data_IF_587971893717
#
_entry.id   IF_587971893717
#
_cell.length_a   1.000
_cell.length_b   1.000
_cell.length_c   1.000
_cell.angle_alpha   90.00
_cell.angle_beta   90.00
_cell.angle_gamma   90.00
#
_symmetry.space_group_name_H-M   'P 1'
#
loop_
_entity.id
_entity.type
_entity.pdbx_description
1 polymer ?
#
# COMPACT_ATOMS: atom_id res chain seq x y z
N UNK A 1 -24.35 -0.83 -6.24
CA UNK A 1 -23.12 -1.69 -5.50
C UNK A 1 -22.13 -2.11 -6.38
N UNK A 2 -21.04 -1.68 -6.71
CA UNK A 2 -20.05 -2.77 -7.54
C UNK A 2 -20.14 -4.18 -6.57
N UNK A 3 -19.97 -5.30 -6.95
CA UNK A 3 -19.79 -6.26 -6.56
C UNK A 3 -18.07 -6.66 -6.11
N UNK A 4 -17.88 -7.40 -4.71
CA UNK A 4 -16.12 -7.69 -4.85
C UNK A 4 -15.11 -8.37 -6.28
N UNK A 5 -16.22 -9.19 -6.55
CA UNK A 5 -15.77 -9.73 -8.71
C UNK A 5 -15.46 -9.15 -9.40
N UNK A 6 -16.35 -7.88 -9.48
CA UNK A 6 -16.18 -6.47 -10.26
C UNK A 6 -14.80 -5.79 -10.00
N UNK A 7 -15.08 -5.08 -8.28
CA UNK A 7 -13.99 -4.83 -7.87
C UNK A 7 -12.21 -5.76 -8.15
N UNK A 8 -12.17 -6.78 -7.99
CA UNK A 8 -11.23 -7.71 -8.49
C UNK A 8 -10.86 -7.62 -9.85
N UNK A 9 -11.31 -7.53 -10.13
CA UNK A 9 -11.13 -7.64 -12.12
C UNK A 9 -11.02 -6.08 -12.33
N UNK A 10 -11.47 -5.21 -11.94
CA UNK A 10 -11.07 -3.67 -11.87
C UNK A 10 -9.86 -3.33 -11.97
N UNK A 11 -9.29 -3.88 -10.78
CA UNK A 11 -7.95 -4.35 -9.84
C UNK A 11 -6.92 -4.91 -10.83
N UNK A 12 -7.23 -6.00 -10.91
CA UNK A 12 -6.15 -6.56 -12.52
C UNK A 12 -6.13 -6.21 -13.67
N UNK A 13 -7.46 -5.90 -14.12
CA UNK A 13 -6.93 -5.02 -15.42
C UNK A 13 -6.35 -3.42 -15.54
N UNK A 14 -5.97 -3.25 -14.23
CA UNK A 14 -5.46 -1.79 -13.97
C UNK A 14 -3.79 -2.24 -14.19
N UNK A 15 -3.61 -3.03 -13.58
CA UNK A 15 -1.82 -4.13 -13.53
C UNK A 15 -1.63 -4.33 -15.12
N UNK A 16 -2.85 -4.61 -15.82
CA UNK A 16 -2.33 -4.90 -17.50
C UNK A 16 -2.42 -3.67 -18.73
N UNK A 17 -2.51 -2.46 -17.79
CA UNK A 17 -2.36 -1.54 -19.08
C UNK A 17 -1.36 -1.27 -19.15
N UNK A 18 -0.82 -0.25 -20.16
CA UNK A 18 0.49 0.31 -20.97
C UNK A 18 1.14 1.18 -20.31
N UNK A 19 0.45 1.87 -19.38
CA UNK A 19 0.68 2.96 -18.75
C UNK A 19 0.82 2.16 -17.02
N UNK A 20 1.44 2.81 -16.11
CA UNK A 20 1.30 3.20 -14.81
C UNK A 20 -0.09 3.73 -14.14
N UNK A 21 -0.67 3.14 -13.31
CA UNK A 21 -1.57 3.69 -12.51
C UNK A 21 -1.12 4.21 -11.24
N UNK A 22 -1.45 4.97 -10.80
CA UNK A 22 -1.50 5.73 -8.75
C UNK A 22 -2.59 4.88 -8.08
N UNK A 23 -1.93 4.65 -7.10
CA UNK A 23 -2.60 3.99 -6.10
C UNK A 23 -2.45 4.73 -5.04
N UNK A 24 -3.26 5.93 -4.65
CA UNK A 24 -3.13 6.86 -3.23
C UNK A 24 -3.20 5.96 -2.08
N UNK A 25 -2.94 5.97 -0.78
CA UNK A 25 -2.74 5.74 0.11
C UNK A 25 -3.63 6.41 1.82
N UNK A 26 -4.77 6.40 1.73
CA UNK A 26 -5.52 6.86 2.48
C UNK A 26 -5.32 5.74 3.78
N UNK A 27 -5.70 6.57 5.10
CA UNK A 27 -5.72 5.96 6.30
C UNK A 27 -6.73 6.48 7.15
N UNK A 28 -8.01 6.35 6.37
CA UNK A 28 -9.70 6.50 7.30
C UNK A 28 -10.52 6.78 5.91
N UNK A 29 -11.67 6.56 7.02
CA UNK A 29 -12.81 6.67 5.95
C UNK A 29 -12.83 8.28 4.66
N UNK A 30 -12.46 9.32 5.92
CA UNK A 30 -12.48 10.55 5.27
C UNK A 30 -11.39 10.58 3.73
N UNK A 31 -10.46 10.58 4.42
CA UNK A 31 -9.21 10.17 3.44
C UNK A 31 -9.92 9.85 1.93
N UNK A 32 -10.35 8.32 2.21
CA UNK A 32 -10.36 7.25 1.21
C UNK A 32 -11.52 8.11 0.04
N UNK A 33 -12.40 8.54 0.54
CA UNK A 33 -13.77 9.36 0.15
C UNK A 33 -12.92 10.16 -0.92
N UNK A 34 -12.45 11.07 -0.35
CA UNK A 34 -11.53 12.48 -0.64
C UNK A 34 -11.25 12.09 -2.09
N UNK A 35 -9.79 11.11 -1.84
CA UNK A 35 -8.98 10.67 -2.66
C UNK A 35 -10.41 9.39 -3.83
N UNK A 36 -11.07 9.32 -3.67
CA UNK A 36 -12.20 8.11 -4.84
C UNK A 36 -12.82 9.52 -6.04
N UNK A 37 -12.94 10.43 -4.88
CA UNK A 37 -13.38 11.68 -5.21
C UNK A 37 -12.55 12.46 -6.29
N UNK A 38 -11.37 12.67 -6.46
CA UNK A 38 -10.67 13.13 -7.07
C UNK A 38 -10.17 11.86 -8.39
N UNK A 39 -10.77 11.10 -8.55
CA UNK A 39 -10.85 10.48 -9.97
C UNK A 39 -9.69 9.39 -10.14
N UNK A 40 -9.42 9.12 -8.96
CA UNK A 40 -8.32 7.78 -8.88
C UNK A 40 -9.03 6.47 -9.16
N UNK A 41 -8.85 5.16 -9.41
CA UNK A 41 -8.83 4.21 -9.84
C UNK A 41 -9.22 3.43 -9.04
N UNK A 42 -8.25 3.13 -7.62
CA UNK A 42 -8.04 2.23 -6.84
C UNK A 42 -7.34 2.89 -5.92
N UNK A 43 -7.68 2.59 -4.75
CA UNK A 43 -6.80 3.15 -3.26
C UNK A 43 -6.12 1.47 -2.36
N UNK A 44 -5.11 2.07 -1.84
CA UNK A 44 -4.34 0.61 -1.06
C UNK A 44 -4.37 1.54 0.35
N UNK A 45 -4.42 0.80 1.18
CA UNK A 45 -4.25 1.16 3.04
C UNK A 45 -2.82 1.73 3.31
N UNK A 46 -2.51 2.15 4.31
CA UNK A 46 -1.11 2.39 5.00
C UNK A 46 -1.20 1.91 6.22
N UNK A 47 -0.42 1.09 6.54
CA UNK A 47 -0.33 0.61 8.01
C UNK A 47 0.18 1.16 9.08
N UNK A 48 1.73 2.21 8.53
CA UNK A 48 1.85 3.77 9.39
C UNK A 48 0.31 4.64 9.35
N UNK A 49 0.20 4.80 8.20
CA UNK A 49 -1.25 6.20 8.08
C UNK A 49 -2.09 5.71 9.09
N UNK A 50 -2.92 4.85 8.92
CA UNK A 50 -3.77 4.28 10.25
C UNK A 50 -3.10 4.02 11.55
N UNK A 51 -1.71 3.40 11.71
CA UNK A 51 -1.42 3.50 13.07
C UNK A 51 -1.62 4.71 13.80
N UNK A 52 -0.15 6.04 13.08
CA UNK A 52 -0.23 6.89 13.02
C UNK A 52 -1.67 7.83 14.02
N UNK A 53 -2.56 7.79 12.33
CA UNK A 53 -3.96 8.00 12.96
C UNK A 53 -4.90 7.73 14.16
N UNK A 54 -4.35 6.24 14.70
CA UNK A 54 -5.03 6.33 16.02
C UNK A 54 -3.78 6.22 17.45
N UNK A 55 -3.29 7.08 17.09
CA UNK A 55 -2.18 7.50 17.83
C UNK A 55 -0.81 6.67 18.63
N UNK A 56 -1.15 5.53 17.51
CA UNK A 56 0.16 4.47 17.62
C UNK A 56 1.62 4.53 16.73
N UNK A 57 2.42 3.86 16.95
CA UNK A 57 3.64 3.89 15.82
C UNK A 57 3.41 2.90 15.03
N UNK A 58 4.16 2.33 13.61
CA UNK A 58 3.97 1.60 12.61
C UNK A 58 4.41 -0.08 13.57
N UNK A 59 3.33 -0.59 13.13
CA UNK A 59 3.66 -2.02 13.42
C UNK A 59 3.01 -2.23 14.90
N UNK A 60 2.10 -1.15 15.24
CA UNK A 60 1.40 -1.29 16.62
C UNK A 60 0.14 -1.69 16.20
N UNK A 61 -0.38 -1.87 15.32
CA UNK A 61 -1.77 -2.15 14.99
C UNK A 61 -2.13 -3.93 15.11
N UNK A 62 -2.77 -4.40 15.46
CA UNK A 62 -3.56 -5.73 15.41
C UNK A 62 -4.30 -6.40 14.06
N UNK A 63 -3.77 -7.73 14.01
CA UNK A 63 -4.58 -8.22 12.38
C UNK A 63 -5.88 -7.72 12.47
N UNK A 64 -6.86 -7.72 13.69
CA UNK A 64 -8.45 -7.83 13.46
C UNK A 64 -8.56 -6.43 13.91
N UNK A 65 -8.37 -5.03 13.91
CA UNK A 65 -7.93 -3.93 14.00
C UNK A 65 -7.64 -3.26 12.69
N UNK A 66 -6.60 -3.96 11.52
CA UNK A 66 -6.38 -3.30 10.91
C UNK A 66 -7.19 -4.02 9.97
N UNK A 67 -7.90 -5.19 10.08
CA UNK A 67 -9.26 -6.10 8.80
C UNK A 67 -10.46 -5.41 9.32
N UNK A 68 -10.66 -4.66 10.42
CA UNK A 68 -11.80 -4.32 10.42
C UNK A 68 -11.69 -2.36 9.62
N UNK A 69 -10.79 -2.26 10.03
CA UNK A 69 -10.05 -0.87 9.56
C UNK A 69 -10.44 -0.98 7.50
N UNK A 70 -9.95 -1.89 7.13
CA UNK A 70 -9.60 -2.35 5.44
C UNK A 70 -11.18 -2.54 5.16
N UNK A 71 -12.01 -3.25 6.19
CA UNK A 71 -13.87 -3.27 6.05
C UNK A 71 -14.09 -2.21 5.98
N UNK A 72 -14.17 -1.14 6.55
CA UNK A 72 -14.62 0.02 6.86
C UNK A 72 -14.28 1.38 5.31
N UNK A 73 -12.87 1.15 5.25
CA UNK A 73 -12.20 1.57 3.37
C UNK A 73 -12.88 1.27 2.61
N UNK A 74 -13.01 -0.24 2.45
CA UNK A 74 -14.30 -0.99 1.32
C UNK A 74 -15.49 -0.70 1.40
N UNK A 75 -16.39 -0.14 2.36
CA UNK A 75 -17.57 0.45 2.70
C UNK A 75 -17.13 1.65 2.15
N UNK A 76 -16.20 2.60 2.22
CA UNK A 76 -16.56 3.64 2.21
C UNK A 76 -16.48 4.41 0.60
N UNK A 77 -16.45 3.44 -0.44
CA UNK A 77 -16.02 3.65 -1.60
C UNK A 77 -16.32 2.39 -2.33
N UNK A 78 -16.85 2.88 -3.46
CA UNK A 78 -16.62 1.70 -4.88
C UNK A 78 -15.80 1.34 -5.84
N UNK A 79 -14.55 1.78 -5.11
CA UNK A 79 -13.42 1.41 -6.24
C UNK A 79 -12.64 0.14 -5.61
N UNK A 80 -11.77 -0.51 -6.18
CA UNK A 80 -11.06 -1.53 -5.77
C UNK A 80 -9.96 -0.70 -4.49
N UNK A 81 -9.87 -1.80 -3.28
CA UNK A 81 -9.34 -1.40 -2.53
C UNK A 81 -7.92 -2.57 -2.09
N UNK A 82 -6.78 -2.34 -1.68
CA UNK A 82 -5.89 -3.16 -1.23
C UNK A 82 -5.70 -2.78 -0.41
N UNK A 83 -4.86 -3.85 0.83
CA UNK A 83 -4.85 -3.17 2.06
C UNK A 83 -3.09 -3.85 2.15
N UNK A 84 -2.49 -3.13 2.86
CA UNK A 84 -1.24 -2.85 3.37
C UNK A 84 -1.60 -4.02 4.67
N UNK A 85 -0.87 -5.34 4.43
CA UNK A 85 -1.05 -6.32 5.50
C UNK A 85 0.68 -6.95 6.31
N UNK A 86 1.46 -5.61 6.38
CA UNK A 86 2.54 -5.78 7.25
C UNK A 86 3.42 -7.28 6.79
N UNK A 87 3.58 -8.12 7.06
CA UNK A 87 3.96 -9.21 7.30
C UNK A 87 3.14 -10.23 7.62
N UNK A 88 1.51 -10.31 7.71
CA UNK A 88 0.73 -10.65 7.20
C UNK A 88 0.45 -11.00 9.15
N UNK A 89 1.06 -10.96 9.92
CA UNK A 89 0.36 -10.65 11.83
C UNK A 89 0.92 -11.73 12.16
N UNK A 90 2.10 -12.46 11.73
CA UNK A 90 2.59 -13.45 12.04
C UNK A 90 4.28 -14.30 11.72
N UNK A 91 4.47 -14.56 11.97
CA UNK A 91 6.04 -15.30 11.62
C UNK A 91 5.68 -16.69 10.84
N UNK A 92 4.54 -17.85 11.31
CA UNK A 92 4.34 -18.84 10.18
C UNK A 92 3.63 -18.56 8.80
N UNK A 93 3.66 -19.64 8.04
CA UNK A 93 2.71 -19.26 6.72
C UNK A 93 1.45 -19.51 6.65
N UNK A 94 0.88 -20.24 8.06
CA UNK A 94 -0.60 -20.62 8.17
C UNK A 94 -1.20 -19.47 8.50
N UNK A 95 -0.55 -18.32 10.02
CA UNK A 95 -0.64 -17.49 9.95
C UNK A 95 -0.95 -16.23 8.76
N UNK A 96 -0.27 -16.24 7.77
CA UNK A 96 -0.35 -15.78 6.43
C UNK A 96 -1.85 -15.95 5.62
N UNK A 97 -1.84 -17.36 5.78
CA UNK A 97 -3.05 -17.79 4.69
C UNK A 97 -3.81 -16.97 5.59
N UNK A 98 -4.13 -17.67 6.99
CA UNK A 98 -5.52 -16.86 7.95
C UNK A 98 -6.09 -15.00 7.48
N UNK A 99 -4.64 -14.64 7.45
CA UNK A 99 -4.64 -13.00 7.26
C UNK A 99 -5.23 -12.96 5.54
N UNK A 100 -5.04 -13.91 4.95
CA UNK A 100 -5.09 -13.56 3.46
C UNK A 100 -6.80 -13.57 3.70
N UNK A 101 -7.39 -14.96 4.00
CA UNK A 101 -8.85 -15.05 4.72
C UNK A 101 -9.45 -14.12 4.81
N UNK A 102 -9.16 -13.83 5.64
CA UNK A 102 -9.93 -12.14 6.95
C UNK A 102 -10.13 -11.10 5.86
N UNK A 103 -9.04 -10.49 5.24
CA UNK A 103 -8.45 -10.03 3.77
C UNK A 103 -10.06 -10.07 3.28
N UNK A 104 -10.07 -11.41 2.63
CA UNK A 104 -11.08 -11.53 1.27
C UNK A 104 -12.17 -11.10 1.81
N UNK A 105 -12.64 -11.33 3.34
CA UNK A 105 -13.73 -11.53 3.96
C UNK A 105 -13.94 -9.93 4.11
N UNK A 106 -13.23 -9.21 4.01
CA UNK A 106 -13.08 -7.34 4.66
C UNK A 106 -13.35 -6.86 3.08
N UNK A 107 -13.61 -7.46 2.20
CA UNK A 107 -14.45 -7.01 0.65
C UNK A 107 -13.21 -6.33 -0.04
N UNK A 108 -11.96 -6.41 0.04
CA UNK A 108 -10.99 -6.30 -0.20
C UNK A 108 -10.32 -6.93 -1.78
N UNK A 109 -9.64 -6.17 -2.99
CA UNK A 109 -9.40 -6.40 -4.00
C UNK A 109 -8.08 -7.10 -4.27
N UNK A 110 -7.57 -6.85 -2.93
CA UNK A 110 -6.23 -7.59 -2.95
C UNK A 110 -5.33 -6.77 -1.79
N UNK A 111 -3.98 -7.30 -1.27
CA UNK A 111 -3.54 -7.08 -0.37
C UNK A 111 -2.09 -7.02 -0.80
N UNK A 112 -1.01 -6.75 0.23
CA UNK A 112 0.29 -6.94 0.08
C UNK A 112 1.09 -7.55 1.06
N UNK A 113 1.91 -8.93 1.24
CA UNK A 113 2.63 -9.12 2.13
C UNK A 113 4.17 -9.34 1.95
N UNK A 114 4.71 -8.57 3.32
CA UNK A 114 6.22 -8.15 3.37
C UNK A 114 7.04 -9.64 4.22
N UNK A 115 8.05 -9.70 3.47
CA UNK A 115 9.39 -9.84 4.07
C UNK A 115 10.10 -9.52 5.18
N UNK A 116 9.04 -8.64 5.86
CA UNK A 116 9.75 -8.22 6.93
C UNK A 116 9.52 -8.58 8.23
N UNK A 117 10.45 -9.63 9.19
CA UNK A 117 9.91 -9.85 10.32
C UNK A 117 9.34 -8.79 11.83
N UNK A 118 9.25 -7.35 11.32
CA UNK A 118 9.84 -6.50 12.49
C UNK A 118 10.40 -6.37 13.62
N UNK A 119 11.39 -7.03 13.64
CA UNK A 119 12.27 -7.19 14.24
C UNK A 119 13.60 -6.46 14.29
N UNK A 120 14.15 -5.43 15.17
CA UNK A 120 14.72 -4.87 14.76
C UNK A 120 16.56 -5.68 14.82
N UNK A 121 16.71 -6.46 15.43
CA UNK A 121 18.18 -7.17 15.48
C UNK A 121 17.82 -8.06 14.14
N UNK A 122 16.77 -8.95 13.69
CA UNK A 122 16.75 -9.59 12.18
C UNK A 122 15.74 -9.12 11.65
N UNK A 123 15.59 -8.09 10.84
CA UNK A 123 14.57 -7.35 10.14
C UNK A 123 13.91 -8.13 9.03
N UNK A 124 14.37 -9.14 8.47
CA UNK A 124 14.09 -9.48 6.95
C UNK A 124 14.06 -11.56 7.55
N UNK A 125 13.15 -11.91 6.85
CA UNK A 125 13.45 -13.26 7.06
C UNK A 125 14.31 -13.91 6.28
N UNK A 126 14.55 -15.18 6.44
CA UNK A 126 15.49 -15.64 5.89
C UNK A 126 14.50 -16.44 4.32
N UNK A 127 15.43 -16.08 3.14
CA UNK A 127 14.95 -16.70 2.23
C UNK A 127 13.98 -17.89 1.86
N UNK A 128 14.18 -18.33 2.24
CA UNK A 128 13.04 -19.82 1.84
C UNK A 128 12.36 -19.63 3.13
N UNK A 129 12.10 -19.27 4.10
CA UNK A 129 10.88 -18.54 4.47
C UNK A 129 10.36 -17.47 4.00
N UNK A 130 10.71 -16.89 3.37
CA UNK A 130 9.77 -15.79 3.04
C UNK A 130 9.13 -16.19 1.53
N UNK A 131 9.83 -17.08 1.11
CA UNK A 131 9.15 -17.93 0.14
C UNK A 131 7.91 -18.86 0.49
N UNK A 132 7.71 -19.43 1.09
CA UNK A 132 7.13 -20.38 2.06
C UNK A 132 5.59 -19.25 2.43
N UNK A 133 5.77 -18.35 2.80
CA UNK A 133 4.93 -17.49 3.69
C UNK A 133 4.11 -17.03 2.29
N UNK A 134 4.92 -16.60 1.30
CA UNK A 134 4.03 -16.16 -0.13
C UNK A 134 3.07 -17.28 -0.63
N UNK A 135 4.06 -18.37 -0.88
CA UNK A 135 3.21 -19.43 -1.10
C UNK A 135 2.07 -19.94 -0.62
N UNK A 136 1.69 -19.89 0.83
CA UNK A 136 0.68 -20.10 1.83
C UNK A 136 -0.16 -18.75 1.57
N UNK A 137 -0.16 -17.67 1.20
CA UNK A 137 -0.82 -16.89 0.59
C UNK A 137 -1.50 -17.19 -1.01
N UNK A 138 -0.52 -17.07 -1.59
CA UNK A 138 -1.03 -17.42 -2.99
C UNK A 138 -1.63 -18.89 -3.17
N UNK A 139 -1.64 -19.70 -2.58
CA UNK A 139 -2.80 -20.95 -1.91
C UNK A 139 -3.91 -20.77 -2.00
N UNK A 140 -3.60 -19.53 -0.69
CA UNK A 140 -5.41 -19.24 -0.31
C UNK A 140 -5.99 -18.12 -0.92
N UNK A 141 -5.23 -17.52 -1.45
CA UNK A 141 -5.62 -16.32 -3.05
C UNK A 141 -6.32 -17.24 -3.92
N UNK A 142 -5.71 -18.55 -4.27
CA UNK A 142 -6.34 -19.42 -5.30
C UNK A 142 -7.57 -20.13 -4.93
N UNK A 143 -8.08 -20.01 -3.78
CA UNK A 143 -9.26 -20.84 -3.53
C UNK A 143 -10.67 -19.36 -3.46
N UNK A 144 -10.37 -18.47 -3.66
CA UNK A 144 -11.18 -17.40 -3.64
C UNK A 144 -12.22 -17.81 -5.16
N UNK A 145 -13.74 -17.35 -4.85
CA UNK A 145 -14.34 -17.56 -5.86
C UNK A 145 -14.44 -16.52 -7.18
N UNK A 146 -13.55 -15.44 -6.46
CA UNK A 146 -12.73 -13.93 -7.43
C UNK A 146 -11.43 -13.59 -7.42
N UNK A 147 -11.61 -12.67 -8.31
CA UNK A 147 -10.11 -12.47 -8.18
C UNK A 147 -9.57 -11.30 -7.21
N UNK A 148 -8.37 -11.47 -6.84
CA UNK A 148 -7.69 -11.06 -6.06
C UNK A 148 -6.15 -10.60 -6.09
N UNK A 149 -5.92 -9.69 -6.10
CA UNK A 149 -4.20 -9.59 -6.00
C UNK A 149 -3.15 -9.45 -5.20
N UNK A 150 -2.60 -10.07 -5.15
CA UNK A 150 -1.63 -10.26 -3.81
C UNK A 150 -0.05 -9.52 -4.27
N UNK A 151 0.43 -9.00 -3.58
CA UNK A 151 1.35 -8.21 -4.01
C UNK A 151 2.71 -8.72 -2.87
N UNK A 152 3.62 -9.26 -3.20
CA UNK A 152 4.74 -9.79 -2.47
C UNK A 152 6.03 -8.65 -2.32
N UNK A 153 5.99 -8.20 -0.69
CA UNK A 153 7.16 -7.46 -0.70
C UNK A 153 8.60 -7.77 0.02
N UNK A 154 9.58 -7.24 -1.28
CA UNK A 154 11.05 -7.45 -0.79
C UNK A 154 12.10 -6.60 0.29
N UNK A 155 11.20 -6.21 1.75
CA UNK A 155 11.65 -5.16 2.21
C UNK A 155 12.95 -4.99 2.13
N UNK A 156 14.56 -5.25 1.62
CA UNK A 156 15.77 -5.10 1.91
C UNK A 156 16.13 -3.40 1.72
N UNK A 157 15.59 -3.17 0.90
CA UNK A 157 15.87 -1.16 0.95
C UNK A 157 15.64 -0.50 1.91
N UNK A 158 14.43 -0.97 2.55
CA UNK A 158 13.79 -0.24 4.07
C UNK A 158 14.30 -0.27 5.02
N UNK A 159 15.23 -1.76 5.09
CA UNK A 159 16.24 -2.06 6.02
C UNK A 159 17.73 -1.61 5.95
N UNK A 160 17.82 -1.18 4.86
CA UNK A 160 19.24 -0.45 5.11
C UNK A 160 19.98 -1.57 3.92
N UNK A 161 19.81 -2.66 3.74
CA UNK A 161 19.97 -3.82 3.25
C UNK A 161 20.15 -3.45 1.75
N UNK A 162 20.51 -2.50 0.74
CA UNK A 162 20.82 -2.15 -0.32
C UNK A 162 21.49 -2.78 -1.46
N UNK A 163 21.09 -3.99 -1.18
CA UNK A 163 21.27 -5.07 -2.18
C UNK A 163 20.27 -5.56 -3.58
N UNK A 164 20.57 -5.26 -4.50
CA UNK A 164 19.93 -5.35 -5.49
C UNK A 164 19.65 -6.79 -6.27
N UNK A 165 20.83 -7.37 -6.23
CA UNK A 165 21.25 -9.08 -6.40
C UNK A 165 20.16 -9.78 -5.40
N UNK A 166 20.07 -9.72 -4.25
CA UNK A 166 19.02 -10.34 -3.05
C UNK A 166 18.01 -9.76 -3.34
N UNK A 167 17.64 -8.76 -3.66
CA UNK A 167 16.06 -8.12 -4.03
C UNK A 167 15.89 -8.90 -4.93
N UNK A 168 16.53 -8.70 -6.52
CA UNK A 168 15.89 -9.61 -7.59
C UNK A 168 15.85 -10.94 -7.43
N UNK A 169 16.14 -11.89 -6.72
CA UNK A 169 16.49 -12.82 -6.35
C UNK A 169 15.23 -13.40 -5.25
N UNK A 170 14.74 -12.59 -4.05
CA UNK A 170 13.46 -12.92 -3.62
C UNK A 170 12.15 -12.26 -4.73
N UNK A 171 12.51 -11.21 -5.46
CA UNK A 171 11.07 -10.94 -5.90
C UNK A 171 11.00 -12.28 -7.49
N UNK A 172 12.11 -12.97 -7.73
CA UNK A 172 11.83 -13.58 -8.95
C UNK A 172 11.36 -14.76 -8.28
N UNK A 173 11.77 -15.15 -6.92
CA UNK A 173 11.07 -16.22 -6.08
C UNK A 173 9.41 -16.18 -5.60
N UNK A 174 9.06 -14.96 -5.34
CA UNK A 174 7.99 -14.32 -5.03
C UNK A 174 6.98 -15.03 -6.39
N UNK A 175 7.33 -14.23 -7.67
CA UNK A 175 6.86 -14.29 -8.76
C UNK A 175 6.43 -16.11 -9.03
N UNK A 176 7.50 -16.94 -8.84
CA UNK A 176 7.31 -18.41 -9.04
C UNK A 176 6.28 -19.46 -8.03
N UNK A 177 6.35 -18.69 -6.76
CA UNK A 177 5.42 -18.82 -5.75
C UNK A 177 4.03 -18.45 -6.39
N UNK A 178 4.39 -17.72 -7.23
CA UNK A 178 2.47 -17.15 -7.81
C UNK A 178 1.71 -15.61 -7.04
N UNK A 179 2.92 -15.10 -6.64
CA UNK A 179 2.32 -13.49 -6.54
C UNK A 179 2.15 -12.41 -8.15
N UNK A 180 0.83 -11.97 -7.83
CA UNK A 180 0.63 -11.57 -8.70
C UNK A 180 1.30 -9.88 -8.95
N UNK A 181 1.75 -9.35 -7.96
CA UNK A 181 2.19 -7.86 -8.10
C UNK A 181 3.84 -7.93 -7.08
N UNK A 182 4.90 -7.14 -7.79
CA UNK A 182 5.89 -7.45 -7.02
C UNK A 182 6.41 -5.97 -6.26
N UNK A 183 6.85 -5.53 -5.37
CA UNK A 183 7.57 -4.64 -4.63
C UNK A 183 8.52 -4.49 -3.56
N UNK A 184 9.12 -3.60 -4.19
CA UNK A 184 10.74 -3.37 -3.63
C UNK A 184 10.61 -2.14 -3.26
N UNK A 185 9.98 -1.58 -1.58
CA UNK A 185 10.17 0.04 -1.26
C UNK A 185 11.28 0.05 -0.70
N UNK A 186 11.38 1.83 -0.80
CA UNK A 186 12.81 2.10 -0.43
C UNK A 186 13.51 2.20 -1.43
N UNK A 187 13.67 1.51 -2.81
CA UNK A 187 14.21 1.84 -4.23
C UNK A 187 14.32 3.53 -4.61
N UNK A 188 15.61 4.08 -4.93
CA UNK A 188 15.47 5.23 -4.91
C UNK A 188 15.98 5.43 -6.33
N UNK A 189 17.09 4.79 -6.83
CA UNK A 189 17.81 4.82 -7.99
C UNK A 189 16.90 4.37 -9.29
N UNK A 190 16.65 5.24 -10.29
CA UNK A 190 15.67 4.75 -11.45
C UNK A 190 16.67 3.28 -12.49
N UNK A 191 17.92 3.90 -12.46
CA UNK A 191 18.54 2.23 -12.75
C UNK A 191 18.46 0.94 -12.21
N UNK A 192 18.55 1.19 -11.25
CA UNK A 192 18.54 -0.24 -10.09
C UNK A 192 16.66 -0.46 -10.21
N UNK A 193 15.84 0.62 -10.77
CA UNK A 193 14.23 -0.24 -10.45
C UNK A 193 13.95 -0.28 -12.18
N UNK A 194 14.74 -0.13 -13.14
CA UNK A 194 14.61 -0.36 -14.59
C UNK A 194 15.42 -1.82 -14.33
N UNK A 195 16.28 -1.80 -13.70
CA UNK A 195 16.99 -3.38 -13.90
C UNK A 195 16.36 -4.27 -13.32
N UNK A 196 15.53 -3.71 -12.00
CA UNK A 196 14.89 -4.83 -10.98
C UNK A 196 13.66 -5.11 -12.04
N UNK A 197 12.96 -4.51 -12.82
CA UNK A 197 11.64 -4.66 -13.62
C UNK A 197 12.04 -5.32 -14.68
N UNK A 198 13.09 -5.30 -15.33
CA UNK A 198 13.79 -6.31 -16.15
C UNK A 198 14.15 -7.82 -15.89
N UNK A 199 14.43 -7.68 -14.59
CA UNK A 199 14.50 -9.17 -14.17
C UNK A 199 13.02 -9.95 -13.90
N UNK A 200 12.22 -9.54 -13.70
CA UNK A 200 10.74 -10.31 -13.39
C UNK A 200 9.73 -9.83 -13.91
N UNK A 201 9.12 -10.69 -14.61
CA UNK A 201 7.56 -10.81 -15.45
C UNK A 201 6.45 -10.67 -15.00
N UNK A 202 6.18 -10.30 -13.66
CA UNK A 202 4.89 -9.36 -13.24
C UNK A 202 4.84 -8.34 -13.02
N UNK A 203 3.61 -7.38 -12.35
CA UNK A 203 3.62 -6.56 -12.59
C UNK A 203 4.27 -5.56 -11.38
N UNK A 204 4.98 -4.23 -11.52
CA UNK A 204 5.64 -4.02 -10.79
C UNK A 204 5.01 -2.50 -9.72
N UNK A 205 5.16 -2.87 -8.45
CA UNK A 205 4.82 -1.42 -7.74
C UNK A 205 6.03 -0.50 -7.47
N UNK A 206 6.39 0.76 -7.05
CA UNK A 206 6.93 1.22 -7.28
C UNK A 206 6.12 2.71 -6.12
N UNK A 207 7.32 2.67 -4.81
CA UNK A 207 6.79 3.89 -3.70
C UNK A 207 7.22 5.23 -4.37
N UNK A 208 6.39 6.07 -4.23
CA UNK A 208 6.81 7.37 -5.07
C UNK A 208 6.82 8.76 -3.61
N UNK A 209 6.34 8.09 -2.67
CA UNK A 209 6.19 9.11 -1.51
C UNK A 209 7.49 9.40 -0.99
N UNK A 210 8.63 8.90 -1.04
CA UNK A 210 10.12 9.01 -0.22
C UNK A 210 10.83 10.83 -0.24
N UNK A 211 10.66 11.01 0.82
CA UNK A 211 11.28 12.43 1.22
C UNK A 211 12.82 12.56 0.31
N UNK A 212 12.74 13.75 -1.04
CA UNK A 212 13.80 13.98 -1.87
C UNK A 212 13.89 13.05 -2.78
N UNK A 213 12.80 12.23 -2.74
CA UNK A 213 12.79 11.34 -4.37
C UNK A 213 11.80 12.07 -5.29
N UNK A 214 11.87 12.53 -6.20
CA UNK A 214 10.78 13.13 -7.25
C UNK A 214 10.90 12.00 -8.70
N UNK A 215 9.89 11.23 -8.53
CA UNK A 215 9.53 10.78 -9.59
C UNK A 215 8.44 10.87 -9.88
N UNK A 216 8.01 10.72 -11.41
CA UNK A 216 6.71 11.21 -12.45
C UNK A 216 6.14 9.88 -13.00
N UNK A 217 4.75 9.96 -13.15
CA UNK A 217 4.03 8.68 -13.54
C UNK A 217 4.79 8.72 -14.86
N UNK A 218 4.70 9.67 -16.07
CA UNK A 218 5.58 9.03 -17.21
C UNK A 218 6.92 8.53 -17.33
N UNK A 219 7.68 8.98 -16.35
CA UNK A 219 8.97 8.42 -16.32
C UNK A 219 9.09 6.97 -15.91
N UNK A 220 8.48 7.06 -14.99
CA UNK A 220 8.18 5.24 -13.83
C UNK A 220 7.21 4.56 -15.12
N UNK A 221 6.40 5.28 -15.74
CA UNK A 221 5.49 4.30 -17.41
C UNK A 221 6.79 3.66 -18.05
N UNK A 222 8.13 4.48 -18.56
CA UNK A 222 8.74 4.06 -19.72
C UNK A 222 9.44 3.44 -19.06
N UNK A 223 9.89 2.96 -18.04
CA UNK A 223 10.72 2.06 -17.67
C UNK A 223 9.88 0.89 -16.98
N UNK A 224 8.70 0.81 -17.41
CA UNK A 224 7.44 -0.48 -17.09
C UNK A 224 6.96 -0.53 -16.02
N UNK A 225 7.38 0.48 -15.16
CA UNK A 225 6.58 0.32 -13.89
C UNK A 225 4.94 0.25 -13.95
N UNK A 226 4.30 -0.62 -13.33
CA UNK A 226 2.70 -0.75 -13.22
C UNK A 226 1.59 0.16 -12.18
N UNK A 227 2.23 0.41 -10.96
CA UNK A 227 1.59 0.56 -9.96
C UNK A 227 2.82 1.34 -9.33
N UNK A 228 2.10 2.67 -8.89
CA UNK A 228 2.68 3.57 -8.15
C UNK A 228 1.78 4.05 -6.59
N UNK A 229 2.59 3.94 -5.77
CA UNK A 229 1.88 4.22 -4.32
C UNK A 229 2.35 5.27 -3.87
N UNK A 230 1.99 6.06 -2.87
CA UNK A 230 2.63 6.94 -2.11
C UNK A 230 3.24 6.32 -0.08
N UNK A 231 2.55 5.46 -0.05
CA UNK A 231 2.54 5.10 1.57
C UNK A 231 2.07 6.05 2.26
N UNK A 232 2.75 6.13 3.37
CA UNK A 232 2.51 6.95 4.88
C UNK A 232 2.60 8.62 4.33
N UNK A 233 2.72 8.84 3.05
CA UNK A 233 3.11 10.25 2.59
C UNK A 233 1.66 11.10 2.77
N UNK A 234 0.80 10.71 2.85
CA UNK A 234 -0.41 11.61 2.57
C UNK A 234 -0.80 11.88 4.11
N UNK A 235 -0.18 10.98 4.81
CA UNK A 235 -0.38 11.29 6.72
C UNK A 235 0.05 11.68 6.90
N UNK A 236 1.79 11.66 6.60
CA UNK A 236 2.59 12.84 7.17
C UNK A 236 2.52 14.57 6.32
N UNK A 237 2.16 14.72 5.56
CA UNK A 237 1.39 16.00 4.78
C UNK A 237 0.33 16.74 5.86
N UNK A 238 -0.32 15.72 6.11
CA UNK A 238 -1.75 16.32 6.59
C UNK A 238 -1.61 16.38 8.16
N UNK A 239 -0.31 15.15 8.90
CA UNK A 239 -0.11 15.38 10.66
C UNK A 239 1.10 16.84 10.70
N UNK A 240 1.65 16.78 9.36
CA UNK A 240 2.76 18.31 9.57
C UNK A 240 2.10 19.60 9.22
N UNK A 241 0.67 19.54 8.53
CA UNK A 241 -0.06 20.74 8.35
C UNK A 241 -0.66 21.18 10.15
N UNK A 242 -0.93 20.10 10.86
CA UNK A 242 -1.76 19.85 11.90
C UNK A 242 -0.12 20.75 13.13
N UNK A 243 0.67 19.91 13.01
CA UNK A 243 1.81 20.70 13.88
C UNK A 243 2.46 21.62 13.45
N UNK A 244 2.50 22.03 12.09
CA UNK A 244 2.72 23.60 11.63
C UNK A 244 1.46 24.50 12.34
N UNK A 245 0.24 24.26 12.85
CA UNK A 245 -1.62 24.85 12.84
C UNK A 245 -0.65 25.18 14.61
N UNK A 246 0.02 23.85 15.47
CA UNK A 246 -0.33 24.13 16.78
C UNK A 246 0.83 24.60 17.22
N UNK A 247 1.97 24.68 16.45
CA UNK A 247 3.25 25.98 17.00
C UNK A 247 3.00 27.37 16.91
N UNK A 248 2.21 27.30 15.65
CA UNK A 248 1.63 28.85 14.78
C UNK A 248 0.80 29.30 16.66
N UNK A 249 0.34 28.56 16.84
CA UNK A 249 -1.19 28.81 17.75
C UNK A 249 0.36 29.11 19.45
N UNK A 250 0.55 27.99 19.65
CA UNK A 250 1.58 27.83 20.95
C UNK A 250 2.42 29.05 20.96
N UNK A 251 2.98 29.48 19.84
CA UNK A 251 4.55 30.23 19.96
C UNK A 251 4.38 31.85 19.70
N UNK A 252 3.22 31.63 18.82
CA UNK A 252 2.83 33.34 18.04
C UNK A 252 1.29 33.80 18.81
N UNK A 253 0.51 33.08 19.22
CA UNK A 253 -0.77 33.12 19.55
C UNK A 253 -1.95 33.89 18.36
N UNK A 254 -1.31 33.18 17.13
CA UNK A 254 -1.80 34.16 15.72
C UNK A 254 -2.69 32.32 15.31
N UNK A 255 -3.28 32.74 14.14
CA UNK A 255 -4.31 32.06 13.69
C UNK A 255 -4.27 31.97 12.00
N UNK A 256 -3.07 32.50 11.14
CA UNK A 256 -2.90 32.14 10.04
C UNK A 256 -2.91 31.63 9.45
N UNK A 257 -2.64 30.12 9.81
CA UNK A 257 -3.07 28.51 9.30
C UNK A 257 -4.31 28.49 8.54
N UNK A 258 -5.63 29.96 8.65
CA UNK A 258 -6.92 29.26 8.35
C UNK A 258 -6.77 29.90 6.71
N UNK A 259 -5.92 30.99 6.48
CA UNK A 259 -6.15 31.32 5.14
C UNK A 259 -5.79 30.20 4.16
N UNK A 260 -4.90 29.07 4.33
CA UNK A 260 -4.56 28.12 3.28
C UNK A 260 -6.00 27.48 3.38
N UNK A 261 -6.70 27.53 1.96
CA UNK A 261 -8.12 27.58 1.96
C UNK A 261 -8.57 25.86 1.17
N UNK A 262 -8.87 25.05 2.29
CA UNK A 262 -9.72 24.02 1.87
C UNK A 262 -11.47 24.41 2.58
N UNK A 263 -12.23 25.14 2.23
CA UNK A 263 -13.45 25.33 2.98
C UNK A 263 -13.81 24.16 3.37
N UNK A 264 -14.42 24.41 4.57
CA UNK A 264 -15.69 22.67 5.11
C UNK A 264 -17.06 22.76 3.93
N UNK A 265 -17.45 23.25 3.06
CA UNK A 265 -17.83 23.30 1.98
C UNK A 265 -17.41 22.44 0.78
N UNK A 266 -16.39 22.60 0.21
CA UNK A 266 -15.70 21.98 -0.72
C UNK A 266 -14.91 20.61 -0.10
N UNK A 267 -14.70 20.93 1.44
CA UNK A 267 -14.72 18.99 2.24
C UNK A 267 -15.68 18.24 1.79
N UNK A 268 -16.96 19.11 2.38
CA UNK A 268 -18.00 18.02 2.18
C UNK A 268 -18.36 17.54 1.02
N UNK A 269 -18.29 18.73 -0.05
CA UNK A 269 -18.49 18.02 -1.39
C UNK A 269 -18.07 16.84 -1.86
N UNK A 270 -16.71 17.18 -1.64
CA UNK A 270 -15.61 15.92 -2.11
C UNK A 270 -16.00 14.18 -1.22
N UNK A 271 -16.43 14.61 0.51
CA UNK A 271 -16.92 13.62 1.20
C UNK A 271 -18.03 12.98 0.40
N UNK A 272 -18.90 13.67 -0.26
CA UNK A 272 -20.66 13.33 -0.58
C UNK A 272 -20.43 12.92 -2.12
N UNK A 273 -19.15 13.37 -2.58
CA UNK A 273 -19.43 12.37 -4.24
C UNK A 273 -18.60 10.70 -4.24
N UNK A 274 -18.60 10.25 -3.05
CA UNK A 274 -17.83 9.03 -3.22
C UNK A 274 -19.06 8.08 -2.94
N UNK A 275 -20.12 8.53 -3.04
CA UNK A 275 -20.79 7.55 -2.72
C UNK A 275 -21.56 6.78 -3.71
#
# INVERSE_FOLDING_TARGET
MITQAEKGRRFRDLHHRDSAFVIPNPWDVGSARILASTGFEALATTSVGYANSIGRQDHGVTRDEMIAHATNLCAATELPVSADLENGFGDDPETVAETIRLAAGAGLAGCSIEDSTNRNDDPIYAFEHSVDRIRAAVEEVRKLPFPFMLTARAENYLHGRKDLADTIKRLQAFQEAGADVLYAPGMTDVADIATMIRSVDRPVNVLAGMQGVHFDVDGLSRIGVKRISVGGALTRIAFAAVVRAAREMKEHGTFTFVDEPITSREIAALIGRAS
#
